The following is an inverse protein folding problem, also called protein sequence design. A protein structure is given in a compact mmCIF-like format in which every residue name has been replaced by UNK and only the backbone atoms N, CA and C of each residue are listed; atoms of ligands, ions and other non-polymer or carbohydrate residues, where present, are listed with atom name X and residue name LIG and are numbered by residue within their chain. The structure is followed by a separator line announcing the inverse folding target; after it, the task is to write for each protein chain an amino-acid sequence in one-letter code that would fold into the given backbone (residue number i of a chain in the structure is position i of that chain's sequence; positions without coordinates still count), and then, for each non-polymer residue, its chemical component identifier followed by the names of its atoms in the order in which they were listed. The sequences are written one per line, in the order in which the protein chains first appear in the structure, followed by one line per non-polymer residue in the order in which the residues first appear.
data_IF_598465047782
#
_entry.id   IF_598465047782
#
_cell.length_a   1.000
_cell.length_b   1.000
_cell.length_c   1.000
_cell.angle_alpha   90.00
_cell.angle_beta   90.00
_cell.angle_gamma   90.00
#
_symmetry.space_group_name_H-M   'P 1'
#
loop_
_entity.id
_entity.type
_entity.pdbx_description
1 polymer ?
#
# COMPACT_ATOMS: atom_id res chain seq x y z
N UNK A 1 -6.69 26.11 7.36
CA UNK A 1 -8.60 26.17 8.05
C UNK A 1 -8.59 27.72 8.21
N UNK A 2 -9.10 28.67 7.77
CA UNK A 2 -9.44 29.98 8.02
C UNK A 2 -11.17 29.43 9.17
N UNK A 3 -10.80 29.99 10.48
CA UNK A 3 -12.13 30.01 10.95
C UNK A 3 -12.79 31.23 11.31
N UNK A 4 -14.20 31.41 11.10
CA UNK A 4 -14.65 32.30 11.15
C UNK A 4 -15.37 32.36 12.65
N UNK A 5 -15.40 33.31 13.66
CA UNK A 5 -15.71 33.03 14.65
C UNK A 5 -17.46 32.38 14.79
N UNK A 6 -17.65 31.38 15.23
CA UNK A 6 -18.94 30.50 15.07
C UNK A 6 -19.09 30.41 16.75
N UNK A 7 -20.19 31.52 17.71
CA UNK A 7 -20.45 31.76 18.85
C UNK A 7 -21.16 30.57 19.08
N UNK A 8 -21.62 29.48 18.55
CA UNK A 8 -22.01 28.40 18.76
C UNK A 8 -20.85 26.78 19.64
N UNK A 9 -20.86 26.68 20.77
CA UNK A 9 -19.90 25.74 21.36
C UNK A 9 -20.31 24.58 21.15
N UNK A 10 -21.27 24.18 20.69
CA UNK A 10 -21.60 22.69 20.02
C UNK A 10 -21.73 22.70 18.32
N UNK A 11 -20.53 23.43 17.36
CA UNK A 11 -20.70 23.66 16.06
C UNK A 11 -19.99 22.55 15.76
N UNK A 12 -18.79 21.92 16.46
CA UNK A 12 -17.76 21.39 16.37
C UNK A 12 -17.90 19.64 16.25
N UNK A 13 -19.32 19.39 16.85
CA UNK A 13 -19.55 18.28 17.45
C UNK A 13 -20.71 17.47 15.92
N UNK A 14 -20.83 18.22 15.15
CA UNK A 14 -20.88 17.84 13.50
C UNK A 14 -20.01 18.00 12.58
N UNK A 15 -19.07 18.36 12.55
CA UNK A 15 -18.05 18.46 11.73
C UNK A 15 -16.96 17.10 12.02
N UNK A 16 -16.82 16.76 10.16
CA UNK A 16 -15.88 15.94 10.47
C UNK A 16 -14.76 16.14 10.94
N UNK A 17 -14.10 15.54 11.59
CA UNK A 17 -12.27 16.10 11.95
C UNK A 17 -11.43 15.34 11.01
N UNK A 18 -10.80 15.79 10.07
CA UNK A 18 -9.98 15.03 9.39
C UNK A 18 -8.47 15.54 10.52
N UNK A 19 -7.77 14.36 10.71
CA UNK A 19 -6.33 14.81 11.66
C UNK A 19 -5.39 13.74 10.80
N UNK A 20 -4.04 13.89 11.46
CA UNK A 20 -3.01 13.17 10.75
C UNK A 20 -3.30 11.87 11.28
N UNK A 21 -3.84 11.64 11.78
CA UNK A 21 -4.18 10.22 12.30
C UNK A 21 -5.23 9.34 11.20
N UNK A 22 -5.95 10.17 10.23
CA UNK A 22 -7.19 9.69 9.81
C UNK A 22 -7.08 10.70 8.08
N UNK A 23 -5.99 11.06 8.21
CA UNK A 23 -5.63 11.55 6.26
C UNK A 23 -4.35 10.92 5.84
N UNK A 24 -4.54 10.87 4.72
CA UNK A 24 -3.06 10.77 3.94
C UNK A 24 -2.24 12.10 3.30
N UNK A 25 -1.59 12.92 3.45
CA UNK A 25 -1.23 14.01 2.78
C UNK A 25 -0.35 13.27 1.48
N UNK A 26 -1.36 13.98 0.40
CA UNK A 26 -0.42 13.47 -1.08
C UNK A 26 0.58 14.67 -1.37
N UNK A 27 1.54 14.25 -2.05
CA UNK A 27 2.85 14.97 -2.75
C UNK A 27 2.17 16.90 -3.22
N UNK A 28 0.92 16.59 -3.81
CA UNK A 28 0.73 18.28 -4.03
C UNK A 28 -0.04 18.63 -3.07
N UNK A 29 -0.15 18.37 -1.69
CA UNK A 29 -0.42 18.65 -0.20
C UNK A 29 -2.38 18.67 -0.31
N UNK A 30 -2.61 18.17 -0.63
CA UNK A 30 -4.05 17.54 -0.47
C UNK A 30 -3.80 16.37 0.40
N UNK A 31 -4.90 16.64 1.43
CA UNK A 31 -5.51 15.68 2.52
C UNK A 31 -6.55 14.48 2.08
N UNK A 32 -6.34 13.43 1.81
CA UNK A 32 -7.14 12.16 1.22
C UNK A 32 -7.77 11.67 2.89
N UNK A 33 -8.78 10.87 2.70
CA UNK A 33 -8.83 9.76 3.87
C UNK A 33 -7.90 8.79 3.85
N UNK A 34 -7.00 8.77 4.40
CA UNK A 34 -6.07 7.47 4.97
C UNK A 34 -7.00 6.36 4.36
N UNK A 35 -6.09 5.33 4.35
CA UNK A 35 -5.94 4.02 3.38
C UNK A 35 -4.63 3.13 3.68
N UNK A 36 -5.35 1.82 4.02
CA UNK A 36 -4.60 0.45 4.34
C UNK A 36 -3.28 0.57 3.01
N UNK A 37 -2.37 0.54 3.54
CA UNK A 37 -0.99 0.59 2.47
C UNK A 37 -0.16 -0.89 3.26
N UNK A 38 0.17 -1.86 2.73
CA UNK A 38 1.10 -2.21 2.43
C UNK A 38 3.07 -1.83 1.99
N UNK A 39 4.30 -2.26 2.04
CA UNK A 39 5.16 -2.12 1.48
C UNK A 39 5.80 -3.78 1.39
N UNK A 40 5.79 -4.23 0.29
CA UNK A 40 6.26 -5.75 0.26
C UNK A 40 7.72 -5.23 -0.15
N UNK A 41 8.98 -5.65 0.35
CA UNK A 41 10.55 -5.79 0.16
C UNK A 41 10.74 -7.96 -0.08
N UNK A 42 12.11 -7.45 -0.81
CA UNK A 42 12.77 -8.90 -0.50
C UNK A 42 12.50 -9.47 0.88
N UNK A 43 13.07 -8.87 1.62
CA UNK A 43 13.52 -9.23 3.08
C UNK A 43 13.81 -7.57 3.78
N UNK A 44 13.84 -8.60 5.21
CA UNK A 44 14.24 -7.06 6.34
C UNK A 44 16.02 -7.13 6.08
N UNK A 45 16.49 -7.87 5.78
CA UNK A 45 17.58 -8.20 5.90
C UNK A 45 18.95 -7.44 4.53
N UNK A 46 17.94 -7.64 3.59
CA UNK A 46 18.04 -7.35 2.23
C UNK A 46 17.73 -5.86 1.60
N UNK A 47 17.10 -5.50 2.03
CA UNK A 47 16.37 -3.52 2.23
C UNK A 47 17.64 -3.20 2.38
N UNK A 48 17.66 -1.97 1.68
CA UNK A 48 18.71 -1.40 1.79
C UNK A 48 18.02 0.02 1.81
N UNK A 49 16.51 0.18 2.05
CA UNK A 49 16.03 1.36 2.15
C UNK A 49 15.39 1.11 3.69
N UNK A 50 16.26 2.32 4.27
CA UNK A 50 15.16 2.01 5.95
C UNK A 50 14.11 2.87 5.97
N UNK A 51 13.35 4.00 5.28
CA UNK A 51 12.65 4.35 4.85
C UNK A 51 11.12 3.56 4.58
N UNK A 52 11.16 2.25 4.18
CA UNK A 52 10.43 1.16 4.17
C UNK A 52 9.20 1.24 5.65
N UNK A 53 10.11 1.42 6.87
CA UNK A 53 9.77 1.39 7.91
C UNK A 53 9.24 2.74 8.43
N UNK A 54 9.01 3.70 7.94
CA UNK A 54 9.29 5.12 8.75
C UNK A 54 7.99 5.67 8.13
N UNK A 55 7.42 6.91 8.67
CA UNK A 55 5.99 7.23 8.60
C UNK A 55 4.91 6.43 8.83
N UNK A 56 4.87 5.73 10.00
CA UNK A 56 4.02 5.04 10.44
C UNK A 56 3.65 3.45 10.36
N UNK A 57 4.68 3.05 9.36
CA UNK A 57 4.82 2.31 8.86
C UNK A 57 5.48 0.92 9.91
N UNK A 58 4.97 -0.31 10.09
CA UNK A 58 5.83 -1.51 11.20
C UNK A 58 5.73 -2.62 10.43
N UNK A 59 6.75 -3.23 10.98
CA UNK A 59 7.11 -4.44 10.19
C UNK A 59 5.79 -5.97 10.31
N UNK A 60 5.72 -6.56 9.34
CA UNK A 60 4.60 -7.53 9.63
C UNK A 60 4.91 -8.49 8.67
N UNK A 61 6.36 -9.11 8.46
CA UNK A 61 7.08 -10.14 7.78
C UNK A 61 8.33 -9.95 6.54
N UNK A 62 8.32 -10.04 5.10
CA UNK A 62 8.91 -9.52 4.24
C UNK A 62 8.43 -8.33 4.19
N UNK A 63 8.02 -7.33 4.69
CA UNK A 63 7.25 -6.11 4.13
C UNK A 63 7.11 -5.16 5.68
N UNK A 64 6.16 -4.28 5.41
CA UNK A 64 5.53 -2.94 6.25
C UNK A 64 4.27 -2.92 6.33
N UNK A 65 3.76 -2.43 7.12
CA UNK A 65 2.63 -2.07 6.73
C UNK A 65 1.79 -0.85 7.76
N UNK A 66 0.98 0.13 7.31
CA UNK A 66 1.08 1.45 7.97
C UNK A 66 -0.24 0.98 9.51
N UNK A 67 -0.65 2.24 10.01
CA UNK A 67 -1.67 1.57 11.03
C UNK A 67 -3.24 1.30 10.49
N UNK A 68 -3.39 1.57 9.60
CA UNK A 68 -4.86 0.84 8.68
C UNK A 68 -4.44 -0.52 8.63
N UNK A 69 -3.24 -0.94 7.80
CA UNK A 69 -3.52 -2.00 7.33
C UNK A 69 -2.91 -2.90 8.95
N UNK A 70 -3.21 -2.74 10.02
CA UNK A 70 -2.73 -3.16 11.12
C UNK A 70 -4.02 -4.92 10.97
N UNK A 71 -2.65 -5.61 11.13
CA UNK A 71 -3.25 -7.02 11.60
C UNK A 71 -2.50 -7.95 9.72
N UNK A 72 -1.95 -7.24 9.06
CA UNK A 72 -1.81 -7.77 8.05
C UNK A 72 -0.55 -8.93 8.10
N UNK A 73 0.13 -9.77 7.54
CA UNK A 73 1.00 -10.76 7.33
C UNK A 73 1.95 -10.75 6.07
N UNK A 74 2.76 -10.84 5.74
CA UNK A 74 3.55 -10.46 4.14
C UNK A 74 4.55 -11.72 4.32
N UNK A 75 4.42 -12.67 3.34
CA UNK A 75 5.57 -13.82 3.48
C UNK A 75 5.92 -13.69 1.93
N UNK A 76 7.30 -14.21 1.99
CA UNK A 76 8.14 -14.09 0.26
C UNK A 76 7.92 -16.23 0.22
N UNK A 77 7.27 -16.53 -0.60
CA UNK A 77 7.01 -17.86 -0.72
C UNK A 77 8.24 -18.36 -1.61
N UNK A 78 8.89 -17.45 -3.05
CA UNK A 78 9.39 -17.76 -4.25
C UNK A 78 10.04 -16.84 -4.75
N UNK A 79 10.94 -17.14 -5.41
CA UNK A 79 11.31 -15.75 -6.10
C UNK A 79 10.52 -14.96 -6.92
N UNK A 80 10.09 -13.78 -6.29
CA UNK A 80 9.01 -13.26 -7.27
C UNK A 80 7.77 -13.30 -6.61
N UNK A 81 7.73 -14.28 -5.67
CA UNK A 81 5.88 -14.26 -5.15
C UNK A 81 6.07 -13.67 -3.76
N UNK A 82 5.10 -13.22 -3.41
CA UNK A 82 4.76 -12.98 -2.21
C UNK A 82 3.40 -13.45 -1.95
N UNK A 83 2.81 -13.43 -0.48
CA UNK A 83 1.87 -13.45 -0.07
C UNK A 83 1.41 -12.58 1.07
N UNK A 84 0.07 -11.91 0.76
CA UNK A 84 -0.02 -11.06 2.16
C UNK A 84 -1.73 -11.58 2.37
N UNK A 85 -1.63 -11.55 3.67
CA UNK A 85 -3.13 -12.41 4.68
C UNK A 85 -3.54 -11.11 5.55
N UNK A 86 -4.70 -11.35 5.87
CA UNK A 86 -5.55 -10.21 6.90
C UNK A 86 -5.83 -8.84 6.05
N UNK A 87 -6.07 -9.09 4.42
CA UNK A 87 -6.67 -8.05 4.28
C UNK A 87 -7.80 -8.42 3.52
N UNK A 88 -9.19 -7.52 2.87
CA UNK A 88 -10.07 -8.33 2.32
C UNK A 88 -10.13 -8.20 1.04
N UNK A 89 -8.68 -7.28 0.51
CA UNK A 89 -8.39 -7.47 -0.65
C UNK A 89 -7.66 -6.39 -1.20
N UNK A 90 -7.35 -6.16 -2.50
CA UNK A 90 -6.90 -4.80 -2.56
C UNK A 90 -8.01 -3.68 -2.52
N UNK A 91 -7.58 -2.39 -2.60
CA UNK A 91 -8.41 -1.26 -2.72
C UNK A 91 -9.60 -1.25 -3.38
N UNK A 92 -10.72 -1.17 -3.18
CA UNK A 92 -11.83 -0.93 -4.05
C UNK A 92 -11.56 0.68 -5.19
N UNK A 93 -11.42 1.32 -4.24
CA UNK A 93 -11.01 2.96 -5.09
C UNK A 93 -9.26 3.41 -4.97
N UNK A 94 -9.13 4.14 -6.27
CA UNK A 94 -8.01 5.01 -6.55
C UNK A 94 -6.78 3.57 -7.11
N UNK A 95 -5.61 3.77 -6.79
CA UNK A 95 -4.37 3.23 -7.08
C UNK A 95 -4.44 1.79 -6.19
N UNK A 96 -4.03 0.27 -6.52
CA UNK A 96 -4.13 -1.19 -6.09
C UNK A 96 -2.49 -1.02 -5.82
N UNK A 97 -1.84 -1.21 -7.12
CA UNK A 97 -0.59 -1.60 -6.83
C UNK A 97 0.21 -0.61 -7.51
N UNK A 98 1.64 -0.20 -6.73
CA UNK A 98 2.62 0.49 -7.53
C UNK A 98 3.84 -0.23 -7.80
N UNK A 99 4.45 -0.52 -8.91
CA UNK A 99 5.79 -1.44 -8.58
C UNK A 99 6.90 -0.85 -8.33
N UNK A 100 7.94 -1.69 -7.70
CA UNK A 100 9.08 -0.98 -7.38
C UNK A 100 9.49 0.07 -8.42
N UNK A 101 9.84 1.02 -7.85
CA UNK A 101 10.46 2.25 -8.42
C UNK A 101 11.46 2.35 -8.55
N UNK A 102 12.63 2.81 -9.44
CA UNK A 102 14.40 3.24 -9.19
C UNK A 102 13.93 4.45 -8.17
N UNK A 103 15.27 5.15 -7.49
CA UNK A 103 14.95 5.44 -6.54
C UNK A 103 15.11 7.68 -6.76
N UNK A 104 15.38 7.12 -8.01
CA UNK A 104 15.16 8.80 -8.65
C UNK A 104 13.25 8.84 -9.05
N UNK A 105 12.64 7.73 -8.36
CA UNK A 105 11.26 7.69 -9.01
C UNK A 105 10.99 8.12 -10.47
N UNK A 106 12.24 7.65 -11.25
CA UNK A 106 11.41 8.17 -13.02
C UNK A 106 11.12 6.90 -13.97
N UNK A 107 11.24 5.29 -13.11
CA UNK A 107 10.87 4.24 -13.79
C UNK A 107 10.47 3.22 -13.26
N UNK A 108 9.23 2.38 -12.94
CA UNK A 108 8.81 1.24 -12.53
C UNK A 108 10.28 0.19 -13.46
N UNK A 109 10.71 -0.75 -12.28
CA UNK A 109 12.02 -1.51 -11.99
C UNK A 109 11.01 -3.04 -12.91
N UNK A 110 10.11 -3.48 -12.87
CA UNK A 110 9.36 -4.50 -13.19
C UNK A 110 7.71 -4.42 -13.36
N UNK A 111 6.98 -5.61 -13.54
CA UNK A 111 5.57 -5.82 -13.49
C UNK A 111 5.63 -5.87 -12.60
N UNK A 112 4.32 -6.02 -11.96
CA UNK A 112 3.59 -6.42 -10.47
C UNK A 112 1.84 -7.06 -11.07
N UNK A 113 2.01 -8.26 -11.18
CA UNK A 113 0.90 -8.93 -10.77
C UNK A 113 0.24 -9.37 -9.34
N UNK A 114 -1.26 -8.84 -8.85
CA UNK A 114 -1.91 -9.58 -7.62
C UNK A 114 -3.06 -10.37 -8.28
N UNK A 115 -3.39 -11.28 -7.63
CA UNK A 115 -4.19 -11.96 -7.34
C UNK A 115 -4.77 -12.79 -6.24
N UNK A 116 -6.38 -12.48 -5.91
CA UNK A 116 -6.77 -13.35 -5.11
C UNK A 116 -7.84 -14.30 -4.71
N UNK A 117 -6.77 -15.45 -3.89
CA UNK A 117 -7.26 -16.68 -3.85
C UNK A 117 -8.69 -17.03 -3.06
N UNK A 118 -9.12 -17.96 -3.20
CA UNK A 118 -10.31 -18.00 -2.35
C UNK A 118 -10.58 -18.42 -1.13
N UNK A 119 -9.16 -17.98 -0.51
CA UNK A 119 -8.76 -18.11 0.62
C UNK A 119 -8.96 -16.94 1.26
N UNK A 120 -9.19 -16.27 0.70
CA UNK A 120 -9.24 -14.37 0.90
C UNK A 120 -7.76 -13.88 0.63
N UNK A 121 -6.35 -14.68 0.45
CA UNK A 121 -5.33 -14.19 0.88
C UNK A 121 -4.75 -13.42 -0.87
N UNK A 122 -3.88 -12.86 -1.15
CA UNK A 122 -3.28 -12.30 -2.07
C UNK A 122 -2.44 -12.41 -2.50
N UNK A 123 -1.99 -13.20 -3.81
CA UNK A 123 -0.69 -13.33 -4.30
C UNK A 123 -0.33 -12.31 -5.07
N UNK A 124 0.93 -12.09 -4.74
CA UNK A 124 1.68 -10.78 -5.54
C UNK A 124 2.82 -11.58 -6.31
N UNK A 125 3.37 -11.40 -7.41
CA UNK A 125 4.31 -11.65 -8.34
C UNK A 125 4.58 -10.74 -9.05
N UNK A 126 6.62 -10.79 -8.76
CA UNK A 126 7.10 -9.56 -9.84
C UNK A 126 7.50 -10.37 -10.69
N UNK A 127 7.72 -9.75 -11.94
CA UNK A 127 8.39 -10.08 -12.88
C UNK A 127 9.21 -9.04 -13.90
N UNK A 128 10.48 -9.27 -14.14
CA UNK A 128 11.03 -8.49 -15.15
C UNK A 128 10.58 -8.02 -15.77
N UNK A 129 11.17 -6.47 -16.45
CA UNK A 129 10.55 -6.22 -18.31
C UNK A 129 10.87 -7.13 -19.00
N UNK A 130 9.99 -7.41 -20.13
CA UNK A 130 10.51 -8.34 -21.21
C UNK A 130 10.02 -7.63 -22.55
N UNK A 131 10.64 -6.96 -23.48
CA UNK A 131 10.35 -5.97 -24.66
C UNK A 131 10.22 -7.51 -25.76
N UNK A 132 9.61 -7.35 -26.55
CA UNK A 132 9.29 -8.11 -27.54
C UNK A 132 9.00 -7.40 -28.81
N UNK A 133 9.62 -7.54 -30.08
CA UNK A 133 9.45 -6.85 -31.21
C UNK A 133 8.47 -7.69 -32.00
N UNK A 134 6.92 -6.94 -32.28
CA UNK A 134 5.88 -7.93 -33.19
C UNK A 134 6.53 -7.66 -35.16
N UNK A 135 5.80 -8.84 -35.63
CA UNK A 135 6.32 -9.01 -36.79
C UNK A 135 5.95 -7.53 -37.67
N UNK A 136 4.75 -6.66 -37.66
CA UNK A 136 4.72 -5.20 -37.49
C UNK A 136 5.36 -4.53 -36.95
N UNK A 137 6.30 -4.63 -36.31
CA UNK A 137 7.45 -3.64 -35.64
C UNK A 137 6.95 -3.41 -34.41
N UNK A 138 6.24 -3.32 -33.97
CA UNK A 138 5.79 -2.64 -32.74
C UNK A 138 6.74 -3.09 -31.38
N UNK A 139 7.28 -2.49 -30.08
CA UNK A 139 7.92 -2.94 -29.22
C UNK A 139 6.65 -2.73 -28.27
N UNK A 140 6.73 -4.10 -28.15
CA UNK A 140 5.60 -4.80 -26.91
C UNK A 140 6.32 -5.38 -25.38
N UNK A 141 5.83 -4.36 -24.46
CA UNK A 141 6.72 -4.62 -23.05
C UNK A 141 5.30 -6.07 -22.56
N UNK A 142 6.25 -7.20 -21.90
CA UNK A 142 5.45 -8.50 -21.31
C UNK A 142 6.24 -8.37 -20.16
N UNK A 143 5.52 -9.27 -19.45
CA UNK A 143 6.46 -10.01 -18.23
C UNK A 143 7.44 -11.31 -18.63
N UNK A 144 8.25 -10.31 -17.91
CA UNK A 144 9.86 -11.40 -18.09
C UNK A 144 10.22 -12.52 -17.06
N UNK A 145 10.74 -12.66 -16.83
CA UNK A 145 11.13 -13.87 -15.56
C UNK A 145 10.76 -12.92 -14.30
N UNK A 146 10.00 -14.14 -13.40
CA UNK A 146 9.92 -14.01 -12.05
C UNK A 146 11.51 -13.40 -11.27
N UNK A 147 11.47 -11.79 -10.55
CA UNK A 147 12.27 -11.20 -10.03
C UNK A 147 11.62 -10.95 -8.71
N UNK A 148 12.89 -11.18 -7.29
CA UNK A 148 12.68 -10.54 -6.43
C UNK A 148 12.35 -8.83 -6.22
N UNK A 149 12.06 -8.28 -5.25
CA UNK A 149 11.77 -6.85 -5.07
C UNK A 149 13.43 -6.46 -4.96
N UNK A 150 13.90 -5.59 -5.72
CA UNK A 150 14.86 -4.85 -5.61
C UNK A 150 15.29 -4.08 -4.06
N UNK A 151 16.81 -4.57 -3.52
CA UNK A 151 16.70 -3.94 -2.24
C UNK A 151 16.81 -2.33 -1.85
N UNK A 152 16.75 -1.49 -3.39
CA UNK A 152 16.85 -0.11 -2.86
C UNK A 152 15.14 0.33 -3.34
N UNK A 153 14.44 -0.76 -3.41
CA UNK A 153 12.88 -0.58 -3.54
C UNK A 153 11.71 -1.57 -2.91
N UNK A 154 10.47 -1.19 -2.96
CA UNK A 154 9.43 -1.92 -2.29
C UNK A 154 8.08 -1.96 -3.42
N UNK A 155 7.40 -2.59 -3.38
CA UNK A 155 6.33 -2.30 -3.90
C UNK A 155 4.83 -1.88 -2.87
N UNK A 156 4.64 -1.17 -3.58
CA UNK A 156 3.40 -0.71 -2.30
C UNK A 156 1.62 -1.00 -3.17
N UNK A 157 1.22 -1.99 -1.83
CA UNK A 157 0.03 -2.45 -2.50
C UNK A 157 -1.07 -1.59 -1.33
N UNK A 158 -1.88 -1.30 -1.87
CA UNK A 158 -3.35 -0.42 -1.15
C UNK A 158 -4.13 -2.00 -0.90
N UNK A 159 -5.28 -1.80 -0.01
CA UNK A 159 -6.16 -3.16 0.30
C UNK A 159 -7.39 -2.31 1.44
N UNK A 160 -8.39 -3.28 0.92
CA UNK A 160 -9.26 -2.66 2.27
C UNK A 160 -9.35 -4.14 2.73
N UNK A 161 -9.68 -3.08 4.31
CA UNK A 161 -9.47 -4.31 5.46
C UNK A 161 -10.66 -4.03 5.75
N UNK A 162 -10.86 -6.04 6.47
CA UNK A 162 -11.87 -5.74 7.25
C UNK A 162 -12.54 -5.54 7.96
N UNK A 163 -14.29 -5.08 8.41
CA UNK A 163 -14.72 -4.39 8.78
C UNK A 163 -14.43 -4.22 10.51
N UNK A 164 -14.05 -5.74 11.06
CA UNK A 164 -13.32 -6.11 12.31
C UNK A 164 -11.98 -6.13 12.20
N UNK A 165 -11.47 -5.57 11.64
CA UNK A 165 -9.79 -5.29 11.70
C UNK A 165 -9.64 -4.36 12.78
N UNK A 166 -8.29 -4.87 13.48
CA UNK A 166 -7.65 -3.95 14.83
C UNK A 166 -8.38 -2.27 14.77
N UNK A 167 -7.90 -1.81 13.64
CA UNK A 167 -7.67 -0.08 12.84
C UNK A 167 -9.73 -0.08 12.99
N UNK A 168 -10.29 -0.67 12.26
CA UNK A 168 -11.72 -0.25 12.24
C UNK A 168 -12.70 -0.35 13.25
N UNK A 169 -12.11 -1.60 14.06
CA UNK A 169 -12.40 -1.78 15.93
C UNK A 169 -12.47 -0.06 16.41
N UNK A 170 -11.50 0.24 16.66
CA UNK A 170 -11.09 1.33 17.41
C UNK A 170 -11.89 2.16 17.31
N UNK A 171 -11.73 2.52 15.74
CA UNK A 171 -12.27 3.59 14.85
C UNK A 171 -13.70 4.18 15.32
N UNK A 172 -14.42 2.58 15.24
CA UNK A 172 -16.15 2.07 15.72
C UNK A 172 -16.28 2.61 16.88
N UNK A 173 -15.36 2.24 17.82
CA UNK A 173 -15.67 2.30 19.41
C UNK A 173 -15.12 3.99 19.92
N UNK A 174 -14.63 4.65 19.38
CA UNK A 174 -14.90 6.02 19.56
C UNK A 174 -16.00 6.42 19.92
N UNK A 175 -16.20 7.06 20.90
CA UNK A 175 -17.59 7.21 20.95
C UNK A 175 -18.10 9.01 20.48
N UNK A 176 -19.15 8.95 19.95
CA UNK A 176 -19.45 10.63 19.58
C UNK A 176 -19.95 11.31 20.66
N UNK A 177 -18.96 12.42 20.81
CA UNK A 177 -18.51 13.00 21.87
C UNK A 177 -19.13 14.83 21.75
#
# INVERSE_FOLDING_TARGET
MRCRNSTNPNAWAAAELYTTANTTKSSDGTLKAASPVARIVKSREETERADVAEDGFSWCGCGTANSEAEGITLFRLDVGVYVLAGSAGLASEGWQILPPMDPGGMGELGVVEAVQTDNGELTIRLFKHKYMLSDEGEIIKTKGEPMDVPANSWIDVRLDMPADSLFNQRMSQKPEI
#
